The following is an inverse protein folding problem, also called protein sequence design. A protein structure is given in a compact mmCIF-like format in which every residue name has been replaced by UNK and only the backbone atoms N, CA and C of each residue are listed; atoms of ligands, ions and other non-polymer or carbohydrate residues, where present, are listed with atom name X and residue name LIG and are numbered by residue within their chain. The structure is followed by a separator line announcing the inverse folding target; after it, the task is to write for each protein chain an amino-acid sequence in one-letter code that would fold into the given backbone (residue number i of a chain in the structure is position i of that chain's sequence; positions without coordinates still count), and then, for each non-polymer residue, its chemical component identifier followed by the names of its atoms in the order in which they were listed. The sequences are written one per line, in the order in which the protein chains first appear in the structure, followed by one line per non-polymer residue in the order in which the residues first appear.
data_IF_559942856332
#
_entry.id   IF_559942856332
#
_cell.length_a   1.000
_cell.length_b   1.000
_cell.length_c   1.000
_cell.angle_alpha   90.00
_cell.angle_beta   90.00
_cell.angle_gamma   90.00
#
_symmetry.space_group_name_H-M   'P 1'
#
loop_
_entity.id
_entity.type
_entity.pdbx_description
1 polymer ?
#
# COMPACT_ATOMS: atom_id res chain seq x y z
N UNK A 1 -69.77 -7.79 -50.63
CA UNK A 1 -68.77 -8.14 -49.81
C UNK A 1 -67.62 -8.28 -50.00
N UNK A 2 -66.71 -7.15 -49.53
CA UNK A 2 -65.13 -6.86 -49.68
C UNK A 2 -64.41 -7.38 -49.11
N UNK A 3 -63.49 -8.58 -48.93
CA UNK A 3 -62.74 -8.68 -48.43
C UNK A 3 -60.97 -7.84 -47.99
N UNK A 4 -60.96 -7.41 -47.08
CA UNK A 4 -59.45 -6.43 -46.36
C UNK A 4 -58.68 -7.63 -46.35
N UNK A 5 -57.79 -7.43 -47.00
CA UNK A 5 -55.98 -7.45 -46.88
C UNK A 5 -55.45 -7.07 -45.87
N UNK A 6 -55.35 -7.83 -45.00
CA UNK A 6 -54.49 -7.22 -43.62
C UNK A 6 -53.19 -7.59 -43.90
N UNK A 7 -52.27 -6.91 -44.27
CA UNK A 7 -50.94 -6.43 -44.66
C UNK A 7 -50.26 -6.82 -42.67
N UNK A 8 -49.29 -8.22 -42.65
CA UNK A 8 -48.62 -7.87 -41.86
C UNK A 8 -47.13 -7.64 -41.94
N UNK A 9 -47.00 -6.47 -41.17
CA UNK A 9 -45.34 -6.12 -41.42
C UNK A 9 -44.67 -6.91 -40.05
N UNK A 10 -43.54 -7.09 -40.97
CA UNK A 10 -42.77 -7.81 -39.99
C UNK A 10 -41.53 -6.99 -39.55
N UNK A 11 -41.85 -6.52 -38.21
CA UNK A 11 -40.78 -5.22 -37.82
C UNK A 11 -39.63 -6.34 -37.59
N UNK A 12 -38.29 -6.62 -37.54
CA UNK A 12 -37.03 -7.22 -37.12
C UNK A 12 -36.21 -5.72 -36.28
N UNK A 13 -36.46 -6.42 -35.10
CA UNK A 13 -35.76 -5.85 -34.05
C UNK A 13 -34.33 -6.37 -34.29
N UNK A 14 -33.50 -5.51 -34.78
CA UNK A 14 -31.97 -5.64 -34.76
C UNK A 14 -31.62 -6.10 -33.09
N UNK A 15 -31.89 -6.86 -32.67
CA UNK A 15 -30.73 -6.96 -30.95
C UNK A 15 -29.82 -7.14 -30.97
N UNK A 16 -28.78 -5.71 -31.53
CA UNK A 16 -27.35 -5.30 -31.34
C UNK A 16 -27.19 -5.96 -30.04
N UNK A 17 -26.44 -7.04 -29.79
CA UNK A 17 -25.44 -7.39 -28.80
C UNK A 17 -24.25 -6.49 -28.46
N UNK A 18 -24.33 -5.99 -27.44
CA UNK A 18 -23.20 -4.70 -26.68
C UNK A 18 -22.62 -6.14 -26.21
N UNK A 19 -21.46 -6.70 -26.79
CA UNK A 19 -20.26 -7.54 -26.32
C UNK A 19 -19.43 -6.69 -25.58
N UNK A 20 -19.48 -6.57 -23.93
CA UNK A 20 -19.06 -6.37 -22.77
C UNK A 20 -17.81 -6.66 -23.33
N UNK A 21 -16.63 -6.18 -23.41
CA UNK A 21 -15.13 -6.89 -23.71
C UNK A 21 -14.93 -7.09 -21.78
N UNK A 22 -14.87 -8.08 -21.85
CA UNK A 22 -14.46 -8.62 -19.65
C UNK A 22 -13.37 -8.15 -20.43
N UNK A 23 -12.53 -7.30 -19.22
CA UNK A 23 -11.68 -6.76 -18.87
C UNK A 23 -10.51 -8.45 -18.11
N UNK A 24 -9.67 -8.76 -18.51
CA UNK A 24 -9.28 -9.65 -18.07
C UNK A 24 -9.14 -9.75 -16.45
N UNK A 25 -9.34 -11.00 -15.97
CA UNK A 25 -9.20 -10.44 -14.27
C UNK A 25 -7.81 -10.33 -13.59
N UNK A 26 -7.71 -8.89 -13.57
CA UNK A 26 -6.71 -8.25 -13.02
C UNK A 26 -6.02 -9.87 -12.35
N UNK A 27 -4.03 -9.81 -12.75
CA UNK A 27 -3.79 -11.14 -11.65
C UNK A 27 -3.95 -10.46 -10.55
N UNK A 28 -4.12 -11.65 -9.63
CA UNK A 28 -3.97 -11.13 -8.03
C UNK A 28 -2.81 -10.84 -7.29
N UNK A 29 -1.85 -11.05 -8.13
CA UNK A 29 -0.57 -10.10 -7.29
C UNK A 29 0.27 -9.70 -8.32
N UNK A 30 -0.58 -8.76 -8.92
CA UNK A 30 -0.12 -7.69 -10.23
C UNK A 30 0.50 -6.64 -8.89
N UNK A 31 2.00 -6.61 -9.23
CA UNK A 31 3.17 -5.91 -8.51
C UNK A 31 2.67 -4.68 -9.39
N UNK A 32 3.06 -3.50 -9.27
CA UNK A 32 3.30 -1.89 -9.90
C UNK A 32 4.83 -1.72 -10.37
N UNK A 33 4.69 -2.10 -11.86
CA UNK A 33 5.86 -2.04 -12.69
C UNK A 33 6.95 -0.69 -12.24
N UNK A 34 8.22 -1.07 -12.33
CA UNK A 34 9.71 -0.21 -11.90
C UNK A 34 8.46 1.20 -12.56
N UNK A 35 8.98 1.21 -13.75
CA UNK A 35 8.43 2.41 -14.66
C UNK A 35 7.71 2.93 -13.98
N UNK A 36 6.35 2.34 -14.25
CA UNK A 36 5.00 3.31 -13.46
C UNK A 36 5.08 3.30 -11.94
N UNK A 37 6.01 2.66 -10.83
CA UNK A 37 6.24 2.90 -9.54
C UNK A 37 7.21 4.36 -9.63
N UNK A 38 8.18 3.99 -10.18
CA UNK A 38 9.05 5.26 -10.23
C UNK A 38 8.72 6.89 -10.77
N UNK A 39 7.27 6.75 -11.95
CA UNK A 39 6.87 7.87 -12.36
C UNK A 39 5.67 8.14 -10.81
N UNK A 40 5.54 7.44 -10.26
CA UNK A 40 4.29 7.69 -9.32
C UNK A 40 5.21 8.59 -8.35
N UNK A 41 6.52 7.96 -8.17
CA UNK A 41 7.26 8.41 -6.85
C UNK A 41 7.82 9.73 -7.06
N UNK A 42 7.82 10.30 -8.41
CA UNK A 42 7.80 11.34 -8.65
C UNK A 42 7.04 12.60 -8.37
N UNK A 43 5.63 12.07 -9.20
CA UNK A 43 4.73 12.71 -8.92
C UNK A 43 4.01 12.83 -7.51
N UNK A 44 4.23 11.98 -6.89
CA UNK A 44 3.24 11.98 -5.28
C UNK A 44 4.20 11.79 -3.83
N UNK A 45 5.36 11.82 -4.14
CA UNK A 45 6.49 11.51 -3.05
C UNK A 45 8.01 12.47 -3.59
N UNK A 46 7.53 13.48 -4.24
CA UNK A 46 8.72 14.19 -4.45
C UNK A 46 9.84 15.18 -3.68
N UNK A 47 9.38 14.99 -2.16
CA UNK A 47 10.14 15.69 -1.16
C UNK A 47 11.04 13.95 -0.69
N UNK A 48 11.14 13.13 -1.49
CA UNK A 48 12.20 12.00 -1.09
C UNK A 48 12.84 11.19 -2.45
N UNK A 49 13.52 11.30 -2.34
CA UNK A 49 14.72 10.20 -3.77
C UNK A 49 14.06 9.80 -3.75
N UNK A 50 13.55 9.68 -5.23
CA UNK A 50 12.93 8.46 -5.58
C UNK A 50 13.45 6.82 -5.62
N UNK A 51 14.85 6.68 -5.26
CA UNK A 51 15.45 5.60 -4.93
C UNK A 51 15.39 4.82 -3.79
N UNK A 52 15.10 6.33 -2.47
CA UNK A 52 15.02 5.82 -0.98
C UNK A 52 13.51 5.37 -1.36
N UNK A 53 12.53 6.14 -1.75
CA UNK A 53 11.04 5.55 -1.78
C UNK A 53 11.11 4.14 -2.58
N UNK A 54 11.81 3.89 -3.59
CA UNK A 54 11.59 2.69 -4.12
C UNK A 54 12.37 1.54 -3.18
N UNK A 55 13.73 1.77 -2.13
CA UNK A 55 13.92 0.85 -1.47
C UNK A 55 13.20 0.50 -0.40
N UNK A 56 11.96 1.72 0.16
CA UNK A 56 11.23 1.40 1.17
C UNK A 56 9.89 0.60 0.69
N UNK A 57 9.80 1.07 -0.70
CA UNK A 57 8.35 0.29 -1.07
C UNK A 57 8.84 -1.40 -1.81
N UNK A 58 10.09 -1.64 -2.25
CA UNK A 58 10.69 -3.43 -2.25
C UNK A 58 10.61 -4.15 -1.03
N UNK A 59 11.38 -2.98 0.19
CA UNK A 59 11.23 -3.68 1.37
C UNK A 59 9.80 -4.08 1.72
N UNK A 60 8.73 -3.07 2.15
CA UNK A 60 7.66 -3.28 2.68
C UNK A 60 6.49 -3.84 2.18
N UNK A 61 6.73 -3.97 0.69
CA UNK A 61 5.13 -4.44 0.20
C UNK A 61 5.76 -5.09 -1.29
N UNK A 62 7.05 -5.11 -1.47
CA UNK A 62 7.46 -5.73 -3.09
C UNK A 62 6.63 -5.23 -3.83
N UNK A 63 6.30 -4.06 -4.00
CA UNK A 63 5.67 -3.09 -4.41
C UNK A 63 4.16 -3.49 -4.59
N UNK A 64 3.67 -3.89 -3.79
CA UNK A 64 2.24 -4.91 -4.15
C UNK A 64 1.11 -3.47 -3.45
N UNK A 65 0.31 -2.81 -4.41
CA UNK A 65 -0.68 -1.60 -3.97
C UNK A 65 -0.95 -2.31 -2.71
N UNK A 66 -1.83 -3.40 -2.50
CA UNK A 66 -2.86 -4.09 -1.62
C UNK A 66 -2.10 -4.92 -0.71
N UNK A 67 -0.73 -4.65 -0.58
CA UNK A 67 -0.28 -5.48 0.57
C UNK A 67 -1.26 -4.75 1.91
N UNK A 68 -1.44 -5.91 2.82
CA UNK A 68 -1.23 -5.43 4.26
C UNK A 68 -0.85 -6.05 5.13
N UNK A 69 -0.79 -5.55 6.44
CA UNK A 69 0.16 -6.69 7.44
C UNK A 69 -0.71 -6.45 8.55
N UNK A 70 -0.71 -7.37 9.43
CA UNK A 70 -1.67 -7.11 11.06
C UNK A 70 -0.27 -6.54 11.79
N UNK A 71 -0.35 -5.14 12.47
CA UNK A 71 -0.03 -5.00 13.66
C UNK A 71 -0.55 -5.39 15.33
N UNK A 72 0.02 -5.52 15.89
CA UNK A 72 -0.45 -5.51 17.54
C UNK A 72 -0.82 -4.83 17.77
N UNK A 73 -1.95 -4.32 18.45
CA UNK A 73 -2.12 -3.04 19.45
C UNK A 73 -1.59 -3.24 20.43
N UNK A 74 -0.77 -2.48 21.05
CA UNK A 74 -0.52 -2.04 22.81
C UNK A 74 -0.81 -2.53 23.56
N UNK A 75 -2.56 -2.57 23.23
CA UNK A 75 -3.78 -2.71 24.66
C UNK A 75 -4.41 -3.95 24.16
N UNK A 76 -3.55 -4.83 23.29
CA UNK A 76 -3.94 -6.15 23.23
C UNK A 76 -3.20 -7.12 23.98
N UNK A 77 -2.06 -6.56 24.15
CA UNK A 77 -0.78 -7.38 24.97
C UNK A 77 -1.26 -8.43 26.24
N UNK A 78 -2.46 -7.65 26.53
CA UNK A 78 -2.66 -8.08 28.32
C UNK A 78 -3.86 -8.73 28.17
N UNK A 79 -4.94 -9.31 27.16
CA UNK A 79 -5.80 -10.58 26.83
C UNK A 79 -4.68 -11.40 27.15
N UNK A 80 -5.76 -11.95 27.83
CA UNK A 80 -5.39 -13.64 27.97
C UNK A 80 -6.02 -14.68 26.58
N UNK A 81 -5.10 -15.02 26.48
CA UNK A 81 -5.41 -16.35 25.19
C UNK A 81 -4.26 -15.48 23.75
N UNK A 82 -4.01 -14.43 23.13
CA UNK A 82 -3.08 -13.97 22.92
C UNK A 82 -1.73 -14.34 22.87
N UNK A 83 -1.48 -15.58 21.89
CA UNK A 83 -0.01 -16.25 22.08
C UNK A 83 1.20 -14.60 20.97
N UNK A 84 1.96 -14.39 21.60
CA UNK A 84 3.39 -13.43 21.00
C UNK A 84 3.63 -13.91 19.56
N UNK A 85 2.61 -14.32 18.85
CA UNK A 85 3.12 -14.83 17.47
C UNK A 85 2.48 -13.78 16.72
N UNK A 86 3.43 -13.21 15.76
CA UNK A 86 2.80 -12.16 15.05
C UNK A 86 1.98 -12.73 13.65
N UNK A 87 0.30 -12.16 14.21
CA UNK A 87 -0.27 -12.80 13.00
C UNK A 87 -0.27 -12.34 11.74
N UNK A 88 0.25 -13.40 10.85
CA UNK A 88 0.52 -13.86 9.78
C UNK A 88 -0.37 -14.18 8.94
N UNK A 89 -0.61 -12.98 7.77
CA UNK A 89 -1.67 -13.34 6.48
C UNK A 89 -1.19 -14.45 5.99
N UNK A 90 -2.22 -15.62 5.87
CA UNK A 90 -1.44 -17.19 4.88
C UNK A 90 -1.79 -16.14 3.76
N UNK A 91 -2.03 -15.38 2.95
CA UNK A 91 -1.85 -14.73 1.79
C UNK A 91 -2.67 -13.06 1.69
N UNK A 92 -1.86 -12.59 0.62
CA UNK A 92 -2.21 -11.33 0.26
C UNK A 92 -3.70 -10.76 0.13
N UNK A 93 -4.51 -10.37 0.46
CA UNK A 93 -5.72 -9.33 -0.51
C UNK A 93 -5.38 -9.27 -2.05
N UNK A 94 -6.11 -10.19 -2.78
CA UNK A 94 -6.08 -10.13 -4.53
C UNK A 94 -6.66 -8.92 -5.04
N UNK A 95 -7.28 -7.83 -4.47
CA UNK A 95 -7.73 -7.01 -4.84
C UNK A 95 -7.98 -5.96 -4.24
N UNK A 96 -8.17 -4.55 -4.19
CA UNK A 96 -8.54 -3.55 -3.86
C UNK A 96 -9.60 -3.64 -2.46
N UNK A 97 -10.72 -4.25 -3.05
CA UNK A 97 -11.83 -4.61 -2.35
C UNK A 97 -11.88 -5.32 -1.66
N UNK A 98 -10.97 -6.20 -2.02
CA UNK A 98 -10.71 -7.21 -0.91
C UNK A 98 -9.99 -6.84 0.35
N UNK A 99 -8.60 -6.31 0.01
CA UNK A 99 -7.88 -5.17 1.07
C UNK A 99 -8.34 -4.83 1.97
N UNK A 100 -9.49 -3.85 1.21
CA UNK A 100 -10.43 -2.99 1.98
C UNK A 100 -11.20 -3.77 3.25
N UNK A 101 -12.37 -4.96 2.50
CA UNK A 101 -12.59 -5.55 3.37
C UNK A 101 -12.54 -6.29 4.53
N UNK A 102 -11.02 -6.81 4.62
CA UNK A 102 -10.16 -7.22 5.22
C UNK A 102 -9.78 -6.34 6.54
N UNK A 103 -9.54 -5.08 6.05
CA UNK A 103 -9.15 -3.96 6.67
C UNK A 103 -10.19 -3.22 7.36
N UNK A 104 -11.21 -3.33 6.86
CA UNK A 104 -12.61 -2.61 7.78
C UNK A 104 -12.78 -3.88 9.22
N UNK A 105 -12.80 -5.43 8.41
CA UNK A 105 -12.53 -6.27 9.69
C UNK A 105 -11.81 -6.11 10.67
N UNK A 106 -10.53 -6.08 10.28
CA UNK A 106 -9.73 -5.96 11.33
C UNK A 106 -9.98 -4.47 12.33
N UNK A 107 -9.78 -3.65 11.89
CA UNK A 107 -10.31 -2.43 12.53
C UNK A 107 -11.17 -2.58 13.18
N UNK A 108 -12.24 -3.38 13.28
CA UNK A 108 -13.98 -3.14 13.78
C UNK A 108 -13.30 -4.01 15.17
N UNK A 109 -12.53 -4.85 15.10
CA UNK A 109 -11.59 -5.83 16.17
C UNK A 109 -10.89 -5.02 16.67
N UNK A 110 -10.42 -3.76 16.94
CA UNK A 110 -9.40 -3.13 17.36
C UNK A 110 -7.70 -3.43 17.23
N UNK A 111 -7.72 -4.03 15.77
CA UNK A 111 -6.38 -4.40 15.38
C UNK A 111 -5.82 -3.51 14.22
N UNK A 112 -4.66 -3.28 14.57
CA UNK A 112 -4.23 -2.69 13.42
C UNK A 112 -3.32 -3.03 12.48
N UNK A 113 -2.97 -2.42 11.27
CA UNK A 113 -2.85 -2.75 10.19
C UNK A 113 -1.68 -1.37 9.82
N UNK A 114 -0.95 -2.28 8.46
CA UNK A 114 0.13 -1.32 7.91
C UNK A 114 -0.68 -1.85 6.28
N UNK A 115 -0.86 -0.65 5.42
CA UNK A 115 -1.56 -0.48 4.05
C UNK A 115 -1.06 0.00 3.46
N UNK A 116 -0.83 -0.69 2.27
CA UNK A 116 -0.63 -0.68 0.90
C UNK A 116 1.35 -0.40 0.74
N UNK A 117 1.87 0.21 -0.35
CA UNK A 117 3.29 0.42 -1.21
C UNK A 117 4.07 0.49 0.27
N UNK A 118 4.29 1.71 0.83
CA UNK A 118 4.95 2.24 1.51
C UNK A 118 4.23 1.41 3.65
N UNK A 119 3.68 0.27 3.27
CA UNK A 119 2.86 0.12 4.44
C UNK A 119 2.79 1.18 5.54
N UNK A 120 1.82 2.18 5.27
CA UNK A 120 0.94 3.17 6.37
C UNK A 120 0.94 2.54 7.41
N UNK A 121 0.89 2.77 8.88
CA UNK A 121 0.14 2.35 9.99
C UNK A 121 -1.23 2.70 10.08
N UNK A 122 -2.28 1.90 10.08
CA UNK A 122 -3.68 2.82 10.30
C UNK A 122 -3.63 3.84 11.45
N UNK A 123 -2.74 3.97 12.60
CA UNK A 123 -2.69 4.64 13.64
C UNK A 123 -2.40 6.10 13.17
N UNK A 124 -1.00 5.95 12.01
CA UNK A 124 -0.67 7.12 11.75
C UNK A 124 -1.97 7.78 10.59
N UNK A 125 -2.54 7.01 10.00
CA UNK A 125 -3.56 7.13 9.28
C UNK A 125 -4.61 8.25 9.55
N UNK A 126 -5.06 7.45 11.04
CA UNK A 126 -6.18 8.08 11.65
C UNK A 126 -5.90 9.49 12.18
N UNK A 127 -4.38 9.71 13.02
CA UNK A 127 -3.95 11.08 13.04
C UNK A 127 -3.85 11.82 11.95
N UNK A 128 -3.77 11.58 10.49
CA UNK A 128 -3.81 12.02 9.60
C UNK A 128 -4.87 12.54 8.69
N UNK A 129 -6.29 11.98 9.90
CA UNK A 129 -7.76 12.07 9.13
C UNK A 129 -7.88 10.94 7.59
N UNK A 130 -7.03 10.39 7.42
CA UNK A 130 -7.20 9.89 6.61
C UNK A 130 -7.75 8.01 6.72
N UNK A 131 -8.61 7.50 5.78
CA UNK A 131 -9.47 6.33 5.72
C UNK A 131 -8.35 5.33 5.13
N UNK A 132 -8.48 3.87 4.95
CA UNK A 132 -8.05 2.84 4.54
C UNK A 132 -8.78 3.33 3.30
N UNK A 133 -9.32 3.12 2.16
CA UNK A 133 -10.05 3.71 1.47
C UNK A 133 -8.86 4.42 0.23
N UNK A 134 -8.58 5.75 1.04
CA UNK A 134 -7.34 6.35 0.46
C UNK A 134 -5.88 5.97 0.36
N UNK A 135 -6.08 5.43 1.59
CA UNK A 135 -4.75 4.53 1.42
C UNK A 135 -4.07 3.64 0.80
N UNK A 136 -5.11 2.58 0.17
CA UNK A 136 -4.86 1.72 -1.08
C UNK A 136 -4.58 2.97 -2.38
N UNK A 137 -5.20 4.01 -2.75
CA UNK A 137 -4.72 4.67 -3.39
C UNK A 137 -3.14 5.06 -3.71
N UNK A 138 -2.72 4.37 -4.75
CA UNK A 138 -1.02 4.47 -4.45
C UNK A 138 -0.46 5.86 -4.42
N UNK A 139 -0.48 7.02 -5.22
CA UNK A 139 -0.36 8.25 -5.03
C UNK A 139 -0.37 8.89 -3.27
N UNK A 140 -1.73 8.51 -2.71
CA UNK A 140 -1.88 8.90 -1.52
C UNK A 140 -0.93 7.90 -0.54
N UNK A 141 -1.32 6.88 -0.44
CA UNK A 141 0.15 5.98 0.15
C UNK A 141 1.56 6.28 -0.37
N UNK A 142 2.06 6.61 -1.37
CA UNK A 142 3.50 7.00 -1.85
C UNK A 142 3.42 8.87 -0.60
N UNK A 143 2.62 9.87 -0.65
CA UNK A 143 2.57 10.75 -0.28
C UNK A 143 2.77 11.03 0.87
N UNK A 144 2.00 9.85 1.55
CA UNK A 144 1.85 9.75 3.02
C UNK A 144 2.99 9.22 3.48
N UNK A 145 3.39 8.07 2.97
CA UNK A 145 4.92 7.15 3.79
C UNK A 145 6.06 7.95 3.58
N UNK A 146 5.90 9.29 2.22
CA UNK A 146 7.04 9.73 2.04
C UNK A 146 7.17 11.42 3.35
N UNK A 147 5.68 11.79 3.72
CA UNK A 147 5.93 12.58 4.45
C UNK A 147 5.94 12.06 6.05
N UNK A 148 5.95 10.80 6.48
CA UNK A 148 6.09 10.23 7.49
C UNK A 148 7.58 9.99 8.05
N UNK A 149 8.23 9.71 6.52
CA UNK A 149 9.83 9.40 6.40
C UNK A 149 10.37 10.95 6.93
N UNK A 150 10.16 12.18 5.87
CA UNK A 150 10.41 13.07 6.11
C UNK A 150 10.69 13.75 7.31
N UNK A 151 9.41 13.69 8.09
CA UNK A 151 8.96 14.08 9.71
C UNK A 151 10.22 13.54 10.19
N UNK A 152 10.17 11.88 10.16
CA UNK A 152 11.59 11.32 11.67
C UNK A 152 12.73 11.61 10.82
N UNK A 153 13.24 11.67 9.79
CA UNK A 153 14.28 12.12 9.36
C UNK A 153 14.39 13.69 9.59
N UNK A 154 13.66 14.69 9.71
CA UNK A 154 14.20 15.95 10.42
C UNK A 154 14.14 15.98 12.11
N UNK A 155 13.77 14.97 12.57
CA UNK A 155 13.94 14.64 14.17
C UNK A 155 15.05 14.23 14.49
N UNK A 156 15.57 13.08 13.70
CA UNK A 156 16.78 12.66 14.09
C UNK A 156 17.64 13.52 13.48
N UNK A 157 17.60 14.70 12.46
CA UNK A 157 19.12 15.31 11.84
C UNK A 157 18.62 16.19 12.79
N UNK A 158 17.94 16.61 13.95
CA UNK A 158 17.92 18.06 14.58
C UNK A 158 19.19 17.11 15.90
N UNK A 159 19.12 15.85 15.73
CA UNK A 159 19.54 15.17 17.50
C UNK A 159 21.08 14.75 16.75
N UNK A 160 21.33 14.73 15.67
CA UNK A 160 22.23 13.51 15.03
C UNK A 160 23.32 14.38 13.97
N UNK A 161 22.81 15.38 13.45
CA UNK A 161 23.62 16.10 12.04
C UNK A 161 22.72 15.24 10.80
N UNK A 162 22.78 16.12 9.69
CA UNK A 162 22.22 15.75 8.51
C UNK A 162 23.29 14.25 8.48
N UNK A 163 22.44 13.79 7.70
CA UNK A 163 23.22 12.62 6.50
C UNK A 163 22.61 10.83 7.02
N UNK A 164 23.91 9.94 6.62
CA UNK A 164 23.44 9.01 6.54
C UNK A 164 23.00 8.28 8.07
N UNK A 165 23.74 8.94 9.05
CA UNK A 165 23.32 8.22 10.48
C UNK A 165 21.74 9.09 10.94
N UNK A 166 21.54 10.01 10.96
CA UNK A 166 19.86 10.30 10.50
C UNK A 166 19.63 9.88 9.90
N UNK A 167 19.60 9.53 8.56
CA UNK A 167 18.73 8.57 7.88
C UNK A 167 18.75 6.89 8.37
N UNK A 168 19.73 6.53 8.77
CA UNK A 168 19.26 5.08 9.32
C UNK A 168 18.42 5.23 10.46
N UNK A 169 18.85 5.96 11.12
CA UNK A 169 17.87 6.43 12.45
C UNK A 169 16.49 6.85 12.17
N UNK A 170 16.01 7.54 11.37
CA UNK A 170 14.76 7.73 10.95
C UNK A 170 14.03 6.11 9.78
N UNK A 171 14.83 5.52 9.06
CA UNK A 171 14.29 4.47 8.28
C UNK A 171 14.20 3.35 9.84
N UNK A 172 15.13 3.20 11.19
CA UNK A 172 14.88 2.47 11.79
C UNK A 172 13.05 2.79 12.55
N UNK A 173 13.12 4.07 13.31
CA UNK A 173 11.95 5.22 13.64
C UNK A 173 10.74 4.54 12.91
N UNK A 174 10.81 4.68 11.68
CA UNK A 174 9.94 4.21 10.13
C UNK A 174 8.96 3.30 10.65
N UNK A 175 10.16 1.79 10.69
CA UNK A 175 9.45 0.52 11.16
C UNK A 175 9.31 0.24 12.32
N UNK A 176 9.61 0.91 13.25
CA UNK A 176 9.53 -0.16 14.54
C UNK A 176 9.12 1.22 15.73
N UNK A 177 9.30 2.61 15.36
CA UNK A 177 8.89 3.49 16.49
C UNK A 177 10.06 3.96 17.12
N UNK A 178 10.91 3.29 16.85
CA UNK A 178 12.73 3.65 17.77
C UNK A 178 13.44 3.85 16.70
N UNK A 179 14.50 4.31 17.31
CA UNK A 179 15.69 5.27 16.59
C UNK A 179 16.81 3.99 16.18
N UNK A 180 16.65 2.90 16.45
CA UNK A 180 17.85 1.91 16.90
C UNK A 180 17.11 0.13 16.75
N UNK A 181 15.82 -0.01 16.47
CA UNK A 181 15.32 -1.17 16.71
C UNK A 181 15.72 -2.23 15.13
N UNK A 182 15.36 -0.83 14.65
CA UNK A 182 15.82 -1.27 12.60
C UNK A 182 16.89 -1.31 12.93
N UNK A 183 17.45 -1.21 13.15
CA UNK A 183 19.39 -1.15 12.81
C UNK A 183 19.39 -2.87 13.01
N UNK A 184 19.17 -3.59 14.33
CA UNK A 184 19.39 -4.52 14.85
C UNK A 184 18.39 -5.67 14.21
N UNK A 185 17.18 -5.59 13.93
CA UNK A 185 16.37 -6.40 13.49
C UNK A 185 16.44 -6.26 11.80
N UNK A 186 17.65 -6.31 10.88
CA UNK A 186 18.41 -5.95 9.61
C UNK A 186 16.90 -5.01 8.75
N UNK A 187 15.87 -4.35 9.15
CA UNK A 187 15.07 -3.52 8.34
C UNK A 187 16.14 -2.43 7.72
N UNK A 188 16.77 -1.96 8.08
CA UNK A 188 17.86 -0.79 7.65
C UNK A 188 18.70 -1.00 6.67
N UNK A 189 19.47 -2.12 6.51
CA UNK A 189 20.03 -2.99 5.86
C UNK A 189 19.79 -3.47 4.94
N UNK A 190 18.55 -4.05 4.85
CA UNK A 190 17.08 -4.50 4.03
C UNK A 190 16.86 -3.48 3.31
N UNK A 191 16.68 -2.19 3.34
CA UNK A 191 16.41 -1.05 2.86
C UNK A 191 17.58 -0.41 1.88
N UNK A 192 18.89 -0.46 2.56
CA UNK A 192 20.33 -0.09 2.13
C UNK A 192 20.47 -1.08 0.98
N UNK A 193 20.08 -2.15 0.93
CA UNK A 193 20.33 -3.21 -0.07
C UNK A 193 19.49 -2.84 -1.54
N UNK A 194 18.21 -2.97 -1.23
CA UNK A 194 17.34 -2.45 -2.12
C UNK A 194 17.88 -0.72 -2.74
N UNK A 195 18.15 -0.21 -2.14
CA UNK A 195 18.53 1.27 -2.80
C UNK A 195 19.86 1.27 -3.58
N UNK A 196 20.89 -0.09 -3.26
CA UNK A 196 21.87 0.38 -4.58
C UNK A 196 21.40 -0.38 -5.58
N UNK A 197 20.46 -2.04 -5.33
CA UNK A 197 19.73 -2.34 -6.58
C UNK A 197 19.56 -1.16 -7.31
N UNK A 198 18.51 -0.18 -6.93
CA UNK A 198 17.96 0.52 -7.53
C UNK A 198 18.40 1.56 -8.75
N UNK A 199 19.89 1.64 -7.66
CA UNK A 199 20.89 2.67 -8.81
C UNK A 199 21.36 1.94 -9.82
N UNK A 200 21.34 0.85 -9.81
CA UNK A 200 22.05 -0.07 -11.00
C UNK A 200 20.85 -1.00 -12.23
N UNK A 201 19.89 -0.39 -11.89
CA UNK A 201 18.38 -0.77 -12.69
C UNK A 201 18.00 0.31 -13.87
N UNK A 202 18.41 0.10 -15.11
CA UNK A 202 17.94 1.67 -15.85
C UNK A 202 16.40 1.91 -15.51
#
# INVERSE_FOLDING_TARGET
MRLKKIIFAMLFTVAGTISFAQTPPANPNAKISLSSFRSLAKSCAANVPVSTIEAIARTESALYPYALSINRPHNLAHRRGWNRGTIILERQPVSREEALAWTKSLLAQGITVSIGLLQVNSENAALLHLTPERLFDPCTNLRTGAALLSATYAATARIQGEGFAALDAALSYYNSGSPTAGLTNGYVQQVKTHAKLSVHQP
#
